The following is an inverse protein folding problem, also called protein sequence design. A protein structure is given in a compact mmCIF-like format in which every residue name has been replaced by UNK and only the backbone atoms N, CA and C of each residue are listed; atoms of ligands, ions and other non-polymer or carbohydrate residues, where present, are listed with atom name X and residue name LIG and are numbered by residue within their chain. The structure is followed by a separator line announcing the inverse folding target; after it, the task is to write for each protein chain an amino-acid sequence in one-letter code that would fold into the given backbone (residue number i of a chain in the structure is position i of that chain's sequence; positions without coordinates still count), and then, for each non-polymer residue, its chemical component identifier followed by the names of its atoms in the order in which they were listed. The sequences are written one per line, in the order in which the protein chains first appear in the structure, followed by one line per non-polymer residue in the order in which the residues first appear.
data_IF_257721342842
#
_entry.id   IF_257721342842
#
_cell.length_a   1.000
_cell.length_b   1.000
_cell.length_c   1.000
_cell.angle_alpha   90.00
_cell.angle_beta   90.00
_cell.angle_gamma   90.00
#
_symmetry.space_group_name_H-M   'P 1'
#
loop_
_entity.id
_entity.type
_entity.pdbx_description
1 polymer ?
#
# COMPACT_ATOMS: atom_id res chain seq x y z
N UNK A 1 15.85 -10.52 10.93
CA UNK A 1 16.24 -9.60 10.28
C UNK A 1 15.78 -8.78 10.82
N UNK A 2 16.67 -7.83 10.48
CA UNK A 2 16.84 -5.92 11.15
C UNK A 2 15.53 -5.19 10.90
N UNK A 3 14.99 -4.13 11.37
CA UNK A 3 13.93 -3.37 10.73
C UNK A 3 14.08 -2.45 9.24
N UNK A 4 15.07 -2.39 9.08
CA UNK A 4 15.47 -1.47 7.87
C UNK A 4 15.21 -2.87 6.46
N UNK A 5 15.43 -3.47 6.89
CA UNK A 5 15.40 -4.58 5.84
C UNK A 5 14.20 -5.07 5.69
N UNK A 6 12.86 -5.51 7.04
CA UNK A 6 11.97 -5.32 6.69
C UNK A 6 11.09 -4.22 6.08
N UNK A 7 11.50 -3.32 6.06
CA UNK A 7 11.17 -1.97 5.63
C UNK A 7 11.11 -1.92 3.82
N UNK A 8 12.93 -2.20 3.63
CA UNK A 8 12.69 -2.30 2.11
C UNK A 8 11.98 -3.66 1.79
N UNK A 9 12.36 -4.59 1.82
CA UNK A 9 11.21 -5.24 1.41
C UNK A 9 9.46 -4.74 1.29
N UNK A 10 9.27 -4.68 2.14
CA UNK A 10 8.00 -4.17 2.05
C UNK A 10 7.72 -3.22 0.97
N UNK A 11 8.57 -1.90 1.32
CA UNK A 11 8.40 -0.81 0.32
C UNK A 11 8.90 -0.90 -0.76
N UNK A 12 9.63 -2.21 -1.27
CA UNK A 12 9.31 -2.71 -2.75
C UNK A 12 8.26 -3.30 -3.74
N UNK A 13 7.67 -3.68 -2.12
CA UNK A 13 6.34 -4.32 -2.81
C UNK A 13 5.47 -3.40 -2.65
N UNK A 14 4.85 -2.75 -1.97
CA UNK A 14 3.56 -2.00 -1.22
C UNK A 14 3.77 -0.89 -2.38
N UNK A 15 4.99 0.30 -2.72
CA UNK A 15 5.14 1.22 -3.34
C UNK A 15 4.65 0.92 -4.54
N UNK A 16 5.20 0.19 -5.22
CA UNK A 16 4.53 -0.22 -6.95
C UNK A 16 3.33 -0.25 -6.71
N UNK A 17 2.63 -1.50 -5.76
CA UNK A 17 1.48 -1.74 -6.02
C UNK A 17 0.51 -0.79 -5.58
N UNK A 18 0.98 0.51 -4.14
CA UNK A 18 0.03 1.52 -4.12
C UNK A 18 0.39 2.43 -5.63
N UNK A 19 1.31 2.73 -6.23
CA UNK A 19 1.79 3.34 -7.52
C UNK A 19 0.37 3.02 -8.56
N UNK A 20 0.38 1.57 -8.61
CA UNK A 20 -0.38 0.73 -9.76
C UNK A 20 -1.90 1.08 -9.50
N UNK A 21 -2.43 0.97 -8.50
CA UNK A 21 -3.60 0.78 -7.89
C UNK A 21 -4.29 2.38 -7.91
N UNK A 22 -3.47 2.98 -7.25
CA UNK A 22 -3.97 4.80 -7.36
C UNK A 22 -3.74 5.41 -8.65
N UNK A 23 -3.41 5.21 -9.87
CA UNK A 23 -2.81 5.38 -10.97
C UNK A 23 -4.24 4.99 -11.86
N UNK A 24 -4.29 3.42 -11.19
CA UNK A 24 -5.81 2.76 -12.13
C UNK A 24 -6.82 3.39 -11.70
N UNK A 25 -7.21 3.34 -10.42
CA UNK A 25 -8.24 4.19 -10.21
C UNK A 25 -8.77 5.32 -10.45
N UNK A 26 -7.57 6.17 -10.46
CA UNK A 26 -7.77 7.73 -10.76
C UNK A 26 -8.02 7.84 -12.56
N UNK A 27 -7.46 6.88 -13.03
CA UNK A 27 -7.63 6.32 -14.53
C UNK A 27 -8.85 6.18 -14.91
N UNK A 28 -9.71 5.43 -14.47
CA UNK A 28 -10.78 4.85 -14.26
C UNK A 28 -12.26 5.82 -14.41
N UNK A 29 -12.06 7.01 -13.87
CA UNK A 29 -13.06 8.14 -12.91
C UNK A 29 -12.94 8.96 -13.73
N UNK A 30 -11.94 9.33 -14.71
CA UNK A 30 -12.21 10.66 -15.63
C UNK A 30 -12.53 10.59 -17.10
N UNK A 31 -13.95 11.02 -17.03
CA UNK A 31 -15.06 10.72 -17.76
C UNK A 31 -14.31 11.90 -19.48
N UNK A 32 -13.27 12.48 -19.17
CA UNK A 32 -12.77 13.75 -20.38
C UNK A 32 -11.22 13.58 -20.74
N UNK A 33 -11.12 13.98 -21.56
CA UNK A 33 -9.70 14.00 -22.54
C UNK A 33 -8.33 13.39 -22.00
N UNK A 34 -8.05 12.73 -22.89
CA UNK A 34 -6.50 12.37 -22.80
C UNK A 34 -5.69 12.39 -21.74
N UNK A 35 -5.78 13.84 -21.64
CA UNK A 35 -4.71 15.16 -20.90
C UNK A 35 -5.05 15.00 -19.56
N UNK A 36 -6.69 15.08 -19.15
CA UNK A 36 -7.13 15.02 -18.05
C UNK A 36 -7.20 13.85 -17.28
N UNK A 37 -7.01 12.12 -18.08
CA UNK A 37 -7.15 11.48 -17.95
C UNK A 37 -5.13 11.21 -17.50
N UNK A 38 -3.94 11.70 -17.91
CA UNK A 38 -3.13 11.08 -17.57
C UNK A 38 -2.75 12.21 -16.37
N UNK A 39 -3.19 13.40 -15.89
CA UNK A 39 -3.00 14.30 -15.20
C UNK A 39 -3.87 13.45 -13.73
N UNK A 40 -5.12 13.11 -14.27
CA UNK A 40 -5.54 12.13 -12.77
C UNK A 40 -5.10 11.11 -12.35
N UNK A 41 -4.31 10.23 -13.67
CA UNK A 41 -3.96 9.05 -13.20
C UNK A 41 -2.28 9.35 -12.38
N UNK A 42 -1.55 10.66 -12.94
CA UNK A 42 -0.37 11.09 -12.28
C UNK A 42 -0.97 11.38 -10.29
N UNK A 43 -2.39 11.68 -10.49
CA UNK A 43 -2.33 12.44 -9.18
C UNK A 43 -3.01 11.10 -8.28
N UNK A 44 -3.36 10.24 -9.06
CA UNK A 44 -3.61 8.91 -8.32
C UNK A 44 -2.66 8.07 -8.17
N UNK A 45 -1.32 8.26 -8.73
CA UNK A 45 0.05 7.50 -8.22
C UNK A 45 0.46 7.74 -7.75
N UNK A 46 0.74 9.44 -6.82
CA UNK A 46 1.04 9.89 -6.27
C UNK A 46 0.65 9.41 -4.70
N UNK A 47 -1.22 9.60 -4.84
CA UNK A 47 -1.63 9.00 -3.45
C UNK A 47 -1.56 7.46 -3.60
N UNK A 48 -0.94 7.07 -4.02
CA UNK A 48 -1.22 5.44 -4.11
C UNK A 48 0.10 5.27 -3.75
N UNK A 49 1.35 6.01 -4.31
CA UNK A 49 3.18 5.99 -3.60
C UNK A 49 2.51 5.76 -1.90
N UNK A 50 2.05 7.36 -1.76
CA UNK A 50 1.94 7.41 -0.14
C UNK A 50 1.17 6.23 0.81
N UNK A 51 -0.24 5.94 0.14
CA UNK A 51 -0.71 5.02 0.87
C UNK A 51 0.37 3.36 0.64
N UNK A 52 1.06 2.97 -0.15
CA UNK A 52 2.38 2.42 -0.21
C UNK A 52 3.48 2.71 0.49
N UNK A 53 3.76 2.99 0.90
CA UNK A 53 4.64 3.76 2.16
C UNK A 53 4.05 3.66 3.11
N UNK A 54 3.16 4.00 3.70
CA UNK A 54 2.12 3.70 4.97
C UNK A 54 1.80 2.47 5.25
N UNK A 55 1.47 1.66 4.37
CA UNK A 55 1.05 0.06 4.00
C UNK A 55 2.29 -0.59 4.45
N UNK A 56 3.83 0.07 3.76
CA UNK A 56 5.17 -0.99 3.81
C UNK A 56 5.72 -0.47 5.87
N UNK A 57 5.71 0.77 5.82
CA UNK A 57 6.00 1.06 7.34
C UNK A 57 5.18 0.23 8.48
N UNK A 58 3.63 0.16 8.54
CA UNK A 58 2.78 -0.58 9.07
C UNK A 58 3.19 -2.15 9.41
N UNK A 59 3.30 -2.28 7.72
CA UNK A 59 3.84 -4.00 7.74
C UNK A 59 5.30 -4.37 8.06
N UNK A 60 6.44 -3.84 8.13
CA UNK A 60 7.47 -3.22 8.79
C UNK A 60 7.54 -3.37 10.55
N UNK A 61 6.03 -2.35 11.22
CA UNK A 61 6.25 -2.54 11.81
C UNK A 61 5.42 -3.22 13.03
N UNK A 62 4.10 -3.78 12.44
CA UNK A 62 3.27 -4.81 13.02
C UNK A 62 4.31 -6.18 12.97
N UNK A 63 4.69 -6.56 12.21
CA UNK A 63 5.60 -7.69 12.03
C UNK A 63 6.61 -7.85 12.29
N UNK A 64 7.27 -6.52 13.43
CA UNK A 64 8.63 -6.76 13.92
C UNK A 64 7.86 -6.64 15.50
N UNK A 65 6.88 -6.17 15.66
CA UNK A 65 5.68 -6.41 17.36
C UNK A 65 5.51 -7.89 17.41
N UNK A 66 4.67 -8.02 16.45
CA UNK A 66 3.54 -9.03 16.46
C UNK A 66 4.59 -10.47 16.36
N UNK A 67 5.72 -10.86 16.02
CA UNK A 67 7.39 -11.50 15.73
C UNK A 67 6.89 -12.96 16.14
N UNK A 68 6.55 -12.03 17.90
CA UNK A 68 6.71 -13.56 18.76
C UNK A 68 5.21 -14.62 18.99
N UNK A 69 4.27 -13.53 19.30
CA UNK A 69 2.67 -13.90 18.64
C UNK A 69 2.16 -14.52 17.74
N UNK A 70 3.11 -13.91 16.93
CA UNK A 70 3.19 -15.19 15.25
C UNK A 70 3.39 -16.22 15.07
N UNK A 71 4.53 -15.87 15.71
CA UNK A 71 5.47 -17.55 15.90
C UNK A 71 4.65 -18.50 16.43
N UNK A 72 4.44 -18.33 17.99
CA UNK A 72 3.52 -18.99 18.74
C UNK A 72 2.05 -19.43 17.94
N UNK A 73 1.45 -18.90 17.55
CA UNK A 73 0.32 -19.19 16.75
C UNK A 73 0.73 -20.18 15.47
N UNK A 74 1.74 -20.34 14.97
CA UNK A 74 2.24 -20.98 13.60
C UNK A 74 1.77 -20.31 12.71
N UNK A 75 1.62 -18.59 12.73
CA UNK A 75 0.99 -17.70 11.76
C UNK A 75 2.59 -17.50 11.07
N UNK A 76 2.07 -16.40 10.20
CA UNK A 76 3.25 -16.37 8.61
C UNK A 76 3.38 -14.55 9.34
N UNK A 77 4.68 -14.31 9.31
CA UNK A 77 5.05 -12.96 8.83
C UNK A 77 4.86 -12.27 7.93
N UNK A 78 5.29 -13.04 6.63
CA UNK A 78 4.75 -12.77 5.42
C UNK A 78 3.00 -12.23 5.06
N UNK A 79 2.01 -13.33 5.06
CA UNK A 79 0.91 -13.53 4.95
C UNK A 79 0.55 -12.31 6.09
N UNK A 80 0.89 -12.04 7.36
CA UNK A 80 0.14 -10.53 7.72
C UNK A 80 0.72 -9.41 7.56
N UNK A 81 2.22 -9.12 7.02
CA UNK A 81 2.70 -7.80 6.20
C UNK A 81 1.47 -7.82 4.67
N UNK A 82 1.31 -8.87 4.27
CA UNK A 82 0.31 -8.46 2.97
C UNK A 82 -0.46 -8.14 3.23
N UNK A 83 -1.56 -8.42 4.24
CA UNK A 83 -2.90 -8.36 4.77
C UNK A 83 -3.22 -6.63 5.04
N UNK A 84 -1.66 -6.53 5.77
CA UNK A 84 -1.66 -4.73 6.44
C UNK A 84 -1.20 -4.05 4.81
N UNK A 85 -0.75 -4.46 4.26
CA UNK A 85 -0.46 -3.26 3.00
C UNK A 85 -1.68 -2.92 2.05
N UNK A 86 -2.47 -4.35 1.69
CA UNK A 86 -3.69 -4.61 1.28
C UNK A 86 -4.97 -3.96 1.81
N UNK A 87 -4.72 -4.23 3.19
CA UNK A 87 -6.14 -3.57 3.95
C UNK A 87 -5.67 -1.88 4.17
N UNK A 88 -4.42 -1.68 4.27
CA UNK A 88 -4.28 -0.10 4.38
C UNK A 88 -4.73 0.86 2.58
N UNK A 89 -3.88 -0.05 1.31
CA UNK A 89 -4.37 0.54 0.53
C UNK A 89 -5.99 0.21 -0.10
N UNK A 90 -6.46 -0.51 0.56
CA UNK A 90 -8.09 -0.46 -0.01
C UNK A 90 -8.80 0.39 1.30
N UNK A 91 -8.64 0.48 2.42
CA UNK A 91 -9.22 1.74 3.14
C UNK A 91 -8.60 3.08 2.37
N UNK A 92 -7.39 3.21 2.18
CA UNK A 92 -7.26 4.48 1.83
C UNK A 92 -7.67 5.10 0.42
N UNK A 93 -7.87 4.34 -0.31
CA UNK A 93 -8.58 4.28 -1.45
C UNK A 93 -10.49 4.46 -0.91
N UNK A 94 -10.65 3.72 -0.69
CA UNK A 94 -12.05 4.13 -0.32
C UNK A 94 -12.38 5.61 0.41
N UNK A 95 -10.95 6.09 1.38
CA UNK A 95 -11.03 7.21 1.65
C UNK A 95 -11.28 8.35 0.91
N UNK A 96 -10.32 8.38 -0.02
CA UNK A 96 -10.13 8.91 -1.40
C UNK A 96 -11.20 9.25 -2.16
N UNK A 97 -12.07 8.09 -1.87
CA UNK A 97 -13.52 7.76 -2.68
C UNK A 97 -14.83 9.05 -2.02
N UNK A 98 -14.09 9.28 -0.81
CA UNK A 98 -15.46 9.68 0.22
C UNK A 98 -15.40 11.05 0.46
N UNK A 99 -13.59 11.39 0.58
CA UNK A 99 -13.30 13.14 0.39
C UNK A 99 -14.09 13.73 -0.87
#
# INVERSE_FOLDING_TARGET
MGFLKRLIVWTLLAVPLGIGIGAGVSLTWGEDSNIDRATAGFNGAIAGFWLGLIGALSAATTTRIAREPLRRAGGSECLTGAFIVFGLLAVGLALLTLA
#
